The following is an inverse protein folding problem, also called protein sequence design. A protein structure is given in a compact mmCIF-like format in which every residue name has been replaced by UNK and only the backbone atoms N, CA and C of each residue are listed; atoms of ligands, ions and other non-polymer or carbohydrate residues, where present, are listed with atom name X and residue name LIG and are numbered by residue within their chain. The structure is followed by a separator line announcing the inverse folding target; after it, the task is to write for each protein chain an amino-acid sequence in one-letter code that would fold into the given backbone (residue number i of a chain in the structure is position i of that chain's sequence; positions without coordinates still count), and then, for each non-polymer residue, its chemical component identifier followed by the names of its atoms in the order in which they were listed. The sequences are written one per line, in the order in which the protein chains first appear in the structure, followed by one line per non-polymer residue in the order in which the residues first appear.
data_IF_953092119956
#
_entry.id   IF_953092119956
#
_cell.length_a   1.000
_cell.length_b   1.000
_cell.length_c   1.000
_cell.angle_alpha   90.00
_cell.angle_beta   90.00
_cell.angle_gamma   90.00
#
_symmetry.space_group_name_H-M   'P 1'
#
loop_
_entity.id
_entity.type
_entity.pdbx_description
1 polymer ?
#
# COMPACT_ATOMS: atom_id res chain seq x y z
N UNK A 1 -16.13 32.84 9.42
CA UNK A 1 -14.81 31.66 9.01
C UNK A 1 -14.18 31.96 7.91
N UNK A 2 -13.16 31.75 7.15
CA UNK A 2 -12.65 31.47 5.89
C UNK A 2 -12.73 29.93 5.69
N UNK A 3 -13.29 29.28 4.94
CA UNK A 3 -13.34 27.64 4.48
C UNK A 3 -12.31 27.24 4.39
N UNK A 4 -11.66 26.41 4.81
CA UNK A 4 -10.53 25.75 4.89
C UNK A 4 -10.44 24.17 3.96
N UNK A 5 -9.54 23.91 3.27
CA UNK A 5 -9.46 22.33 2.52
C UNK A 5 -8.51 21.60 2.70
N UNK A 6 -8.68 20.15 3.09
CA UNK A 6 -7.74 19.03 3.20
C UNK A 6 -6.90 18.91 2.46
N UNK A 7 -5.77 18.44 2.29
CA UNK A 7 -4.15 18.12 1.47
C UNK A 7 -4.97 16.83 0.84
N UNK A 8 -4.69 17.02 -0.78
CA UNK A 8 -5.36 15.98 -1.80
C UNK A 8 -5.13 14.52 -1.03
N UNK A 9 -3.85 14.53 -0.67
CA UNK A 9 -3.35 13.48 -0.03
C UNK A 9 -4.73 12.51 0.69
N UNK A 10 -4.59 13.75 1.97
CA UNK A 10 -6.14 13.40 3.21
C UNK A 10 -7.22 13.02 2.45
N UNK A 11 -8.24 13.66 1.38
CA UNK A 11 -8.87 13.70 0.45
C UNK A 11 -8.59 11.93 0.06
N UNK A 12 -7.97 11.73 -0.84
CA UNK A 12 -7.76 10.54 -1.32
C UNK A 12 -7.74 9.38 -0.35
N UNK A 13 -6.80 9.55 0.87
CA UNK A 13 -7.04 8.38 1.70
C UNK A 13 -8.41 8.00 2.07
N UNK A 14 -8.86 9.75 2.57
CA UNK A 14 -10.91 9.20 2.64
C UNK A 14 -11.56 8.55 1.83
N UNK A 15 -11.18 9.16 0.63
CA UNK A 15 -12.37 8.45 -0.88
C UNK A 15 -12.03 6.66 -0.59
N UNK A 16 -10.23 6.50 -0.30
CA UNK A 16 -10.45 4.86 -0.37
C UNK A 16 -10.84 4.60 0.78
N UNK A 17 -10.60 5.40 1.98
CA UNK A 17 -11.11 4.16 3.15
C UNK A 17 -12.50 3.91 3.16
N UNK A 18 -13.43 5.09 2.51
CA UNK A 18 -14.73 4.74 2.69
C UNK A 18 -15.36 3.92 1.01
N UNK A 19 -14.56 3.24 0.04
CA UNK A 19 -14.63 2.62 -0.81
C UNK A 19 -14.58 1.03 -0.51
N UNK A 20 -13.41 0.72 0.78
CA UNK A 20 -13.03 -0.38 1.40
C UNK A 20 -13.74 -0.63 2.67
N UNK A 21 -14.34 0.20 3.42
CA UNK A 21 -14.96 0.20 4.54
C UNK A 21 -16.93 -0.30 4.05
N UNK A 22 -17.25 -0.08 2.92
CA UNK A 22 -17.83 -0.15 2.34
C UNK A 22 -18.14 -1.66 1.88
N UNK A 23 -17.13 -2.07 1.92
CA UNK A 23 -16.77 -3.99 1.49
C UNK A 23 -16.57 -4.63 2.51
N UNK A 24 -16.48 -3.81 4.04
CA UNK A 24 -16.16 -4.65 5.11
C UNK A 24 -14.70 -4.30 5.78
N UNK A 25 -14.13 -3.92 5.01
CA UNK A 25 -12.97 -3.80 5.66
C UNK A 25 -12.52 -2.43 6.64
N UNK A 26 -11.91 -3.13 7.98
CA UNK A 26 -11.56 -2.44 8.82
C UNK A 26 -10.44 -1.24 8.68
N UNK A 27 -9.98 0.24 9.18
CA UNK A 27 -9.07 0.79 9.10
C UNK A 27 -7.84 0.72 10.12
N UNK A 28 -6.89 0.33 9.66
CA UNK A 28 -5.86 -0.14 10.96
C UNK A 28 -4.80 1.33 10.62
N UNK A 29 -4.26 1.76 12.03
CA UNK A 29 -3.24 1.80 11.55
C UNK A 29 -2.08 1.52 12.98
N UNK A 30 -0.85 1.92 12.77
CA UNK A 30 0.23 0.87 13.17
C UNK A 30 1.68 1.94 13.09
N UNK A 31 2.41 1.48 14.21
CA UNK A 31 3.71 2.06 14.21
C UNK A 31 4.92 2.70 12.77
N UNK A 32 5.22 3.91 12.66
CA UNK A 32 6.18 4.13 11.79
C UNK A 32 7.77 3.59 11.97
N UNK A 33 8.37 3.84 13.57
CA UNK A 33 9.27 2.86 13.77
C UNK A 33 9.23 1.74 14.02
N UNK A 34 9.25 0.84 13.39
CA UNK A 34 9.30 -0.95 13.42
C UNK A 34 10.67 -1.47 13.99
N UNK A 35 10.95 -2.72 13.65
CA UNK A 35 11.55 -3.92 14.11
C UNK A 35 12.09 -4.21 12.58
N UNK A 36 12.99 -5.04 12.76
CA UNK A 36 13.20 -6.01 11.46
C UNK A 36 12.34 -6.84 10.74
N UNK A 37 12.00 -7.72 12.40
CA UNK A 37 10.68 -8.81 12.45
C UNK A 37 9.29 -8.40 11.61
N UNK A 38 8.68 -7.43 12.20
CA UNK A 38 7.76 -7.03 11.50
C UNK A 38 7.70 -6.25 9.81
N UNK A 39 9.17 -5.47 9.93
CA UNK A 39 8.84 -4.69 8.74
C UNK A 39 9.73 -5.91 7.73
N UNK A 40 10.58 -6.97 7.97
CA UNK A 40 10.93 -7.87 6.86
C UNK A 40 10.57 -9.67 7.52
N UNK A 41 11.21 -10.09 8.37
CA UNK A 41 11.23 -11.44 8.74
C UNK A 41 9.63 -12.10 8.10
N UNK A 42 8.64 -11.16 9.04
CA UNK A 42 7.66 -11.71 9.04
C UNK A 42 6.58 -12.26 7.75
N UNK A 43 7.56 -11.25 6.87
CA UNK A 43 7.09 -10.95 5.28
C UNK A 43 7.79 -11.37 4.47
N UNK A 44 8.62 -12.36 4.65
CA UNK A 44 9.03 -13.18 4.14
C UNK A 44 10.30 -12.61 3.52
N UNK A 45 10.67 -11.94 3.93
CA UNK A 45 11.91 -10.97 2.87
C UNK A 45 13.01 -11.54 3.75
N UNK A 46 14.25 -12.31 3.32
CA UNK A 46 15.33 -12.51 3.88
C UNK A 46 16.79 -11.66 4.34
N UNK A 47 17.40 -11.70 5.64
CA UNK A 47 18.04 -10.56 5.64
C UNK A 47 19.23 -10.48 4.84
N UNK A 48 19.39 -11.31 3.25
CA UNK A 48 20.60 -10.95 2.49
C UNK A 48 19.54 -10.68 1.46
N UNK A 49 18.13 -9.83 1.45
CA UNK A 49 17.55 -9.49 0.19
C UNK A 49 18.05 -7.84 0.43
N UNK A 50 18.14 -7.43 -0.84
CA UNK A 50 18.66 -6.17 -1.16
C UNK A 50 17.22 -5.46 -0.63
N UNK A 51 16.46 -5.00 -0.38
CA UNK A 51 15.48 -4.22 0.17
C UNK A 51 15.95 -4.09 1.78
N UNK A 52 16.75 -4.64 2.28
CA UNK A 52 17.29 -4.37 3.96
C UNK A 52 18.40 -4.01 3.58
N UNK A 53 18.98 -3.45 2.87
CA UNK A 53 20.00 -2.97 2.65
C UNK A 53 20.06 -1.20 3.16
N UNK A 54 21.24 -0.80 3.64
CA UNK A 54 21.07 0.33 4.70
C UNK A 54 21.39 1.31 3.40
N UNK A 55 21.51 1.29 2.41
CA UNK A 55 21.46 2.61 0.65
C UNK A 55 19.91 2.70 0.78
N UNK A 56 19.12 1.53 1.07
CA UNK A 56 17.60 1.38 0.87
C UNK A 56 16.60 2.02 1.98
N UNK A 57 17.06 1.59 2.85
CA UNK A 57 16.22 1.96 4.89
C UNK A 57 16.96 2.52 5.96
N UNK A 58 16.09 3.59 6.41
CA UNK A 58 16.47 4.72 7.32
C UNK A 58 16.61 3.55 8.84
N UNK A 59 17.94 3.24 8.96
CA UNK A 59 18.15 2.13 10.46
C UNK A 59 18.36 2.97 11.83
N UNK A 60 17.78 2.81 12.50
CA UNK A 60 17.84 3.88 13.66
C UNK A 60 19.35 3.53 15.01
N UNK A 61 20.01 4.02 15.97
CA UNK A 61 21.16 3.74 16.42
C UNK A 61 20.43 2.69 17.29
N UNK A 62 19.02 2.63 17.65
CA UNK A 62 18.80 1.30 18.77
C UNK A 62 18.91 -0.02 18.20
N UNK A 63 19.18 -0.06 16.80
CA UNK A 63 18.74 -1.19 15.55
C UNK A 63 17.03 -1.15 15.45
N UNK A 64 16.31 -0.12 15.48
CA UNK A 64 14.97 0.01 15.24
C UNK A 64 15.22 0.46 13.45
N UNK A 65 14.11 0.48 12.65
CA UNK A 65 14.07 1.56 11.48
C UNK A 65 12.84 2.06 11.22
N UNK A 66 12.46 3.04 10.38
CA UNK A 66 11.76 3.52 10.34
C UNK A 66 10.93 2.46 8.91
N UNK A 67 9.47 2.43 9.06
CA UNK A 67 9.49 1.63 8.21
C UNK A 67 9.11 1.52 6.82
N UNK A 68 9.67 0.91 5.57
CA UNK A 68 9.82 0.80 4.30
C UNK A 68 8.59 0.61 3.45
N UNK A 69 7.28 0.32 4.01
CA UNK A 69 5.85 -0.15 3.68
C UNK A 69 4.74 0.00 5.02
N UNK A 70 4.02 0.08 4.57
CA UNK A 70 2.31 -0.51 5.71
C UNK A 70 2.47 -2.38 5.71
N UNK A 71 2.75 -2.83 5.13
CA UNK A 71 2.50 -4.36 5.61
C UNK A 71 3.27 -4.89 6.55
N UNK A 72 3.81 -4.14 7.73
CA UNK A 72 4.18 -4.19 8.85
C UNK A 72 3.00 -4.29 9.85
N UNK A 73 2.31 -3.67 9.50
CA UNK A 73 0.74 -3.36 10.27
C UNK A 73 -0.52 -4.29 9.96
N UNK A 74 -0.34 -5.35 8.47
CA UNK A 74 -0.87 -6.47 8.20
C UNK A 74 -0.72 -7.31 9.66
N UNK A 75 0.41 -7.80 9.75
CA UNK A 75 1.23 -9.08 10.36
C UNK A 75 0.41 -8.25 11.90
N UNK A 76 1.18 -7.39 11.98
CA UNK A 76 0.44 -7.33 13.82
C UNK A 76 -1.25 -7.11 13.90
N UNK A 77 -1.65 -6.64 12.54
CA UNK A 77 -3.39 -6.94 12.71
C UNK A 77 -3.58 -8.48 12.50
N UNK A 78 -2.75 -9.13 12.15
CA UNK A 78 -3.70 -10.43 12.05
C UNK A 78 -2.93 -11.29 13.55
N UNK A 79 -1.62 -11.00 14.09
CA UNK A 79 -1.23 -11.92 14.50
C UNK A 79 -2.55 -12.40 15.99
N UNK A 80 -3.34 -11.12 16.57
CA UNK A 80 -3.93 -11.82 17.64
C UNK A 80 -5.36 -11.90 16.90
N UNK A 81 -6.13 -12.26 16.01
CA UNK A 81 -7.13 -12.40 14.90
C UNK A 81 -7.24 -13.89 14.73
N UNK A 82 -8.41 -14.00 14.45
CA UNK A 82 -9.18 -15.54 13.81
C UNK A 82 -9.37 -15.03 12.37
N UNK A 83 -9.06 -15.43 11.02
CA UNK A 83 -10.11 -14.87 10.18
C UNK A 83 -11.68 -14.97 10.28
N UNK A 84 -12.20 -14.55 9.95
CA UNK A 84 -12.39 -13.60 8.59
C UNK A 84 -11.25 -12.24 8.96
N UNK A 85 -10.64 -11.79 8.22
CA UNK A 85 -9.58 -10.52 8.43
C UNK A 85 -9.56 -9.40 6.94
N UNK A 86 -10.40 -8.57 7.26
CA UNK A 86 -9.97 -7.50 6.22
C UNK A 86 -9.87 -6.07 6.90
N UNK A 87 -8.73 -5.77 6.50
CA UNK A 87 -7.90 -4.49 7.08
C UNK A 87 -7.14 -3.56 5.76
N UNK A 88 -6.99 -2.62 5.86
CA UNK A 88 -6.70 -1.60 5.00
C UNK A 88 -6.21 -0.77 6.04
N UNK A 89 -4.48 -0.43 5.87
CA UNK A 89 -3.55 -0.03 6.25
C UNK A 89 -3.47 1.41 5.63
N UNK A 90 -3.81 2.86 5.73
CA UNK A 90 -3.21 3.81 5.14
C UNK A 90 -1.62 4.27 6.20
N UNK A 91 -0.96 4.85 5.70
CA UNK A 91 0.42 5.24 6.52
C UNK A 91 1.51 6.17 5.94
N UNK A 92 2.08 6.77 6.37
CA UNK A 92 3.41 7.17 5.89
C UNK A 92 4.74 6.26 6.22
N UNK A 93 5.36 6.37 5.24
CA UNK A 93 6.64 5.29 4.97
C UNK A 93 7.73 5.82 4.21
N UNK A 94 8.79 5.15 4.81
CA UNK A 94 10.30 5.99 4.12
C UNK A 94 10.79 5.00 3.84
N UNK A 95 11.89 5.49 2.69
CA UNK A 95 12.61 5.36 1.64
C UNK A 95 14.17 6.24 1.58
N UNK A 96 15.20 4.86 1.82
CA UNK A 96 16.63 6.43 1.49
C UNK A 96 16.77 6.07 0.09
N UNK A 97 15.85 7.31 -0.23
CA UNK A 97 16.30 7.89 -1.88
C UNK A 97 16.36 8.78 -2.02
N UNK A 98 16.92 9.65 -3.20
CA UNK A 98 17.09 10.70 -3.34
C UNK A 98 16.11 11.48 -3.93
N UNK A 99 15.75 12.88 -2.96
CA UNK A 99 14.57 13.69 -3.46
C UNK A 99 14.80 13.92 -4.49
N UNK A 100 13.71 13.74 -5.39
CA UNK A 100 13.66 14.44 -6.97
C UNK A 100 12.09 14.88 -7.29
N UNK A 101 11.58 15.00 -8.76
CA UNK A 101 10.11 15.49 -8.62
C UNK A 101 9.55 14.23 -9.19
N UNK A 102 9.83 12.49 -8.50
CA UNK A 102 9.15 11.93 -8.48
C UNK A 102 9.35 10.56 -7.49
N UNK A 103 10.58 11.28 -6.98
CA UNK A 103 11.30 10.22 -5.98
C UNK A 103 11.20 10.86 -4.74
N UNK A 104 10.56 10.66 -3.45
CA UNK A 104 10.62 11.74 -2.32
C UNK A 104 10.93 10.18 -1.00
N UNK A 105 11.71 10.61 -0.27
CA UNK A 105 12.12 10.13 1.12
C UNK A 105 11.41 9.62 1.99
N UNK A 106 10.03 10.35 1.99
CA UNK A 106 8.79 9.90 2.74
C UNK A 106 7.20 9.97 1.92
N UNK A 107 7.07 9.28 1.97
CA UNK A 107 5.78 8.93 1.27
C UNK A 107 4.23 8.30 1.88
N UNK A 108 3.41 8.17 1.45
CA UNK A 108 2.23 7.82 1.75
C UNK A 108 1.80 6.36 1.08
N UNK A 109 1.86 5.60 1.71
CA UNK A 109 1.04 4.43 1.10
C UNK A 109 -0.35 3.69 1.89
N UNK A 110 -1.17 3.18 1.18
CA UNK A 110 -2.22 2.38 1.53
C UNK A 110 -2.06 0.68 0.90
N UNK A 111 -2.04 0.13 2.13
CA UNK A 111 -2.27 -1.46 1.85
C UNK A 111 -3.57 -2.03 2.18
N UNK A 112 -3.68 -3.19 1.76
CA UNK A 112 -5.02 -4.01 2.20
C UNK A 112 -4.59 -5.79 2.54
N UNK A 113 -5.20 -6.00 3.24
CA UNK A 113 -5.10 -7.72 3.43
C UNK A 113 -6.61 -8.42 3.85
N UNK A 114 -6.88 -9.26 2.59
CA UNK A 114 -8.11 -9.87 3.04
C UNK A 114 -7.39 -11.40 3.14
N UNK A 115 -8.25 -11.77 4.07
CA UNK A 115 -7.80 -13.69 4.37
C UNK A 115 -9.04 -14.04 4.66
N UNK A 116 -9.13 -15.00 3.95
CA UNK A 116 -10.74 -15.81 4.57
C UNK A 116 -10.88 -17.13 4.08
N UNK A 117 -11.35 -18.04 4.01
CA UNK A 117 -11.62 -19.63 3.35
C UNK A 117 -12.16 -19.59 2.21
N UNK A 118 -11.65 -19.68 0.93
CA UNK A 118 -11.44 -19.95 -0.40
C UNK A 118 -11.33 -18.75 -1.52
N UNK A 119 -10.65 -17.50 -0.18
CA UNK A 119 -9.91 -16.98 -1.35
C UNK A 119 -8.90 -16.77 -2.72
N UNK A 120 -10.07 -16.55 -3.63
CA UNK A 120 -8.94 -16.44 -5.48
C UNK A 120 -8.60 -15.23 -5.57
N UNK A 121 -7.53 -15.28 -6.56
CA UNK A 121 -6.61 -14.77 -7.46
C UNK A 121 -8.15 -13.72 -7.89
N UNK A 122 -9.28 -14.20 -8.73
CA UNK A 122 -10.32 -13.65 -9.06
C UNK A 122 -11.02 -12.32 -8.23
N UNK A 123 -11.09 -12.79 -6.71
CA UNK A 123 -11.51 -11.87 -5.59
C UNK A 123 -10.59 -10.51 -5.83
N UNK A 124 -9.05 -10.73 -5.81
CA UNK A 124 -8.34 -9.44 -5.67
C UNK A 124 -8.47 -8.80 -7.09
N UNK A 125 -8.20 -9.51 -8.25
CA UNK A 125 -8.93 -8.53 -9.50
C UNK A 125 -9.89 -7.55 -9.75
N UNK A 126 -11.25 -8.57 -9.27
CA UNK A 126 -12.29 -7.92 -8.46
C UNK A 126 -12.11 -6.25 -8.17
N UNK A 127 -11.27 -6.59 -6.66
CA UNK A 127 -11.31 -5.79 -5.64
C UNK A 127 -10.61 -4.45 -6.60
N UNK A 128 -9.68 -4.56 -7.16
CA UNK A 128 -8.71 -3.76 -7.17
C UNK A 128 -9.13 -2.91 -8.87
N UNK A 129 -9.83 -3.99 -9.27
CA UNK A 129 -10.37 -3.64 -10.71
C UNK A 129 -11.71 -2.58 -10.20
N UNK A 130 -12.99 -2.55 -9.51
CA UNK A 130 -13.43 -2.07 -8.92
C UNK A 130 -12.74 -0.82 -7.82
N UNK A 131 -11.56 -0.96 -7.42
CA UNK A 131 -11.38 0.39 -6.84
C UNK A 131 -10.82 0.94 -8.21
N UNK A 132 -10.06 0.52 -8.66
CA UNK A 132 -9.35 1.59 -10.06
C UNK A 132 -10.82 2.66 -10.75
N UNK A 133 -11.69 1.83 -11.31
CA UNK A 133 -12.58 2.62 -11.55
C UNK A 133 -13.33 3.37 -10.82
N UNK A 134 -13.50 3.09 -9.51
CA UNK A 134 -14.27 3.96 -8.51
C UNK A 134 -13.13 5.68 -8.50
N UNK A 135 -12.08 5.37 -8.39
CA UNK A 135 -11.15 6.31 -8.40
C UNK A 135 -11.40 7.48 -9.76
N UNK A 136 -10.65 6.28 -10.75
CA UNK A 136 -10.55 7.29 -12.35
C UNK A 136 -11.71 7.14 -13.01
N UNK A 137 -12.55 6.49 -12.88
CA UNK A 137 -13.92 6.60 -13.70
C UNK A 137 -14.41 4.77 -14.43
N UNK A 138 -15.33 4.44 -14.44
CA UNK A 138 -15.77 3.18 -15.24
C UNK A 138 -15.17 2.75 -16.12
N UNK A 139 -14.59 3.87 -17.09
CA UNK A 139 -13.85 3.54 -18.41
C UNK A 139 -12.38 3.29 -18.42
N UNK A 140 -12.07 3.79 -17.03
CA UNK A 140 -10.07 3.02 -17.28
C UNK A 140 -10.28 1.42 -17.16
N UNK A 141 -8.94 1.67 -18.34
CA UNK A 141 -8.41 0.19 -18.79
C UNK A 141 -7.60 -0.24 -17.58
N UNK A 142 -7.82 -1.48 -16.78
CA UNK A 142 -6.46 -1.91 -15.81
C UNK A 142 -5.77 -3.12 -16.32
N UNK A 143 -5.10 -3.33 -16.20
CA UNK A 143 -3.95 -4.75 -16.86
C UNK A 143 -3.42 -5.49 -15.42
N UNK A 144 -3.59 -6.45 -15.27
CA UNK A 144 -2.54 -7.39 -13.99
C UNK A 144 -1.08 -8.10 -14.81
N UNK A 145 -0.34 -7.53 -14.30
CA UNK A 145 1.00 -8.67 -14.83
C UNK A 145 1.64 -9.09 -13.51
N UNK A 146 2.31 -10.44 -14.05
CA UNK A 146 3.17 -11.39 -13.20
C UNK A 146 4.21 -10.42 -12.69
N UNK A 147 3.99 -10.32 -11.57
CA UNK A 147 5.48 -9.62 -10.66
C UNK A 147 6.29 -10.25 -9.43
N UNK A 148 7.27 -10.72 -8.98
CA UNK A 148 7.72 -11.09 -7.94
C UNK A 148 7.58 -10.00 -6.50
N UNK A 149 7.09 -10.09 -5.24
CA UNK A 149 7.34 -9.75 -4.13
C UNK A 149 7.48 -10.99 -3.13
N UNK A 150 8.28 -11.00 -2.05
CA UNK A 150 8.54 -11.92 -1.37
C UNK A 150 7.32 -12.73 -0.12
N UNK A 151 6.48 -12.03 0.15
CA UNK A 151 5.04 -11.67 0.86
C UNK A 151 4.15 -12.26 0.09
N UNK A 152 3.98 -12.47 -1.20
CA UNK A 152 2.77 -13.10 -1.94
C UNK A 152 3.14 -13.90 -3.23
N UNK A 153 2.97 -14.53 -3.30
CA UNK A 153 3.00 -16.05 -4.62
C UNK A 153 1.20 -16.24 -4.75
N UNK A 154 0.72 -16.69 -6.11
CA UNK A 154 1.43 -15.36 -7.11
C UNK A 154 1.30 -14.12 -6.54
N UNK A 155 2.35 -13.40 -7.03
CA UNK A 155 2.22 -11.87 -7.18
C UNK A 155 2.03 -11.47 -8.84
N UNK A 156 0.99 -9.62 -8.95
CA UNK A 156 0.92 -9.06 -9.52
C UNK A 156 0.93 -7.55 -9.45
N UNK A 157 1.34 -6.91 -10.42
CA UNK A 157 1.64 -5.10 -10.67
C UNK A 157 0.29 -5.21 -11.66
N UNK A 158 0.37 -4.02 -11.01
CA UNK A 158 -1.61 -3.73 -11.57
C UNK A 158 -0.79 -2.08 -12.78
N UNK A 159 -1.50 -2.15 -13.39
CA UNK A 159 -0.90 -1.02 -14.19
C UNK A 159 -2.78 -0.21 -14.77
N UNK A 160 -2.90 0.86 -14.76
CA UNK A 160 -3.64 1.52 -15.60
C UNK A 160 -3.42 2.15 -17.25
N UNK A 161 -4.23 2.63 -18.04
CA UNK A 161 -4.12 2.97 -19.28
C UNK A 161 -4.69 4.56 -19.28
N UNK A 162 -3.21 5.52 -19.06
CA UNK A 162 -3.92 6.91 -18.64
C UNK A 162 -3.17 7.55 -19.91
N UNK A 163 -4.11 8.32 -20.51
CA UNK A 163 -3.59 8.97 -21.61
C UNK A 163 -3.53 8.33 -22.72
N UNK A 164 -3.58 6.91 -23.11
CA UNK A 164 -3.35 5.93 -23.81
C UNK A 164 -1.87 5.55 -23.68
N UNK A 165 -1.36 5.73 -22.35
CA UNK A 165 -0.41 4.83 -21.81
C UNK A 165 -0.12 4.48 -21.13
N UNK A 166 0.40 2.92 -20.80
CA UNK A 166 0.50 2.08 -19.07
C UNK A 166 1.06 2.42 -18.47
N UNK A 167 0.68 2.99 -17.30
CA UNK A 167 1.11 3.07 -16.11
C UNK A 167 0.93 2.30 -14.66
N UNK A 168 2.15 1.75 -14.21
CA UNK A 168 1.96 0.99 -12.92
C UNK A 168 1.40 2.01 -11.91
N UNK A 169 0.27 1.37 -11.05
CA UNK A 169 -0.13 2.18 -9.94
C UNK A 169 0.01 1.54 -8.83
N UNK A 170 -0.12 0.05 -8.75
CA UNK A 170 -0.01 -0.86 -7.08
C UNK A 170 0.71 -1.44 -7.55
N UNK A 171 0.97 -2.61 -6.25
CA UNK A 171 1.71 -4.18 -6.55
C UNK A 171 0.97 -5.30 -5.56
N UNK A 172 0.48 -6.22 -5.65
CA UNK A 172 -0.15 -7.17 -5.02
C UNK A 172 -0.30 -8.22 -5.50
N UNK A 173 -1.02 -9.62 -4.31
CA UNK A 173 -0.67 -10.94 -5.08
C UNK A 173 -1.75 -12.06 -3.93
N UNK A 174 -1.43 -12.93 -3.94
CA UNK A 174 -1.79 -13.78 -3.09
C UNK A 174 -0.75 -14.21 -2.04
N UNK A 175 -1.28 -13.99 -0.54
CA UNK A 175 -0.64 -13.82 0.49
C UNK A 175 0.24 -15.27 0.33
N UNK A 176 1.61 -15.25 0.37
CA UNK A 176 2.43 -16.25 0.81
C UNK A 176 2.11 -17.32 1.94
N UNK A 177 2.33 -18.75 1.80
CA UNK A 177 2.16 -19.62 2.91
C UNK A 177 3.16 -18.76 4.02
N UNK A 178 4.14 -18.71 4.14
CA UNK A 178 5.32 -18.39 5.12
C UNK A 178 4.48 -17.41 5.81
N UNK A 179 4.21 -16.47 5.49
CA UNK A 179 3.22 -14.92 5.92
C UNK A 179 2.25 -15.14 6.66
N UNK A 180 1.26 -16.21 6.11
CA UNK A 180 -0.29 -16.23 6.61
C UNK A 180 0.50 -17.63 8.02
N UNK A 181 1.73 -18.45 7.87
CA UNK A 181 1.84 -18.86 9.07
C UNK A 181 2.36 -18.11 9.97
N UNK A 182 2.90 -16.67 9.66
CA UNK A 182 4.28 -15.78 10.75
C UNK A 182 2.68 -14.81 11.21
N UNK A 183 1.68 -14.88 10.69
CA UNK A 183 0.08 -14.45 11.28
C UNK A 183 -0.41 -15.48 12.30
N UNK A 184 -0.06 -16.55 12.75
CA UNK A 184 -0.52 -17.49 12.60
C UNK A 184 -1.61 -18.31 12.49
N UNK A 185 -1.68 -18.24 10.95
CA UNK A 185 -3.20 -18.23 10.11
C UNK A 185 -2.74 -19.43 9.47
N UNK A 186 -3.49 -21.11 9.83
CA UNK A 186 -2.70 -22.24 8.79
C UNK A 186 -3.14 -21.99 7.00
N UNK A 187 -2.21 -22.05 6.28
CA UNK A 187 -2.50 -21.51 5.25
C UNK A 187 -3.24 -22.95 4.05
N UNK A 188 -3.22 -24.10 4.85
CA UNK A 188 -4.08 -25.10 4.46
C UNK A 188 -5.88 -24.87 4.73
N UNK A 189 -6.28 -24.26 5.17
CA UNK A 189 -7.27 -23.94 5.44
C UNK A 189 -7.64 -22.00 5.25
N UNK A 190 -6.76 -21.33 4.52
CA UNK A 190 -7.32 -20.05 4.93
C UNK A 190 -6.51 -19.78 3.62
N UNK A 191 -6.59 -18.63 2.72
CA UNK A 191 -6.09 -18.07 1.82
C UNK A 191 -6.59 -16.48 1.60
N UNK A 192 -5.37 -15.66 1.35
CA UNK A 192 -5.82 -14.17 1.52
C UNK A 192 -5.03 -13.89 0.06
N UNK A 193 -5.59 -12.37 0.23
CA UNK A 193 -4.84 -11.01 -1.53
C UNK A 193 -4.12 -10.31 -0.32
N UNK A 194 -3.05 -9.61 -0.64
CA UNK A 194 -2.54 -8.48 0.07
C UNK A 194 -2.68 -7.39 -1.59
N UNK A 195 -2.60 -6.47 -1.38
CA UNK A 195 -2.21 -4.93 -2.35
C UNK A 195 -1.96 -3.71 -1.65
N UNK A 196 -1.01 -3.13 -2.17
CA UNK A 196 0.15 -1.83 -1.74
C UNK A 196 -0.20 -0.90 -2.90
N UNK A 197 -0.27 0.34 -2.84
CA UNK A 197 -0.37 1.33 -3.42
C UNK A 197 0.32 2.62 -3.10
N UNK A 198 0.94 3.53 -3.74
CA UNK A 198 1.57 5.11 -3.65
C UNK A 198 0.57 5.63 -3.82
N UNK A 199 -0.28 6.47 -2.68
CA UNK A 199 -0.92 7.30 -2.35
C UNK A 199 -0.37 8.68 -3.34
N UNK A 200 0.90 8.84 -2.98
CA UNK A 200 1.12 10.04 -3.65
C UNK A 200 1.49 10.36 -5.28
N UNK A 201 1.21 9.33 -6.04
CA UNK A 201 1.40 8.16 -7.24
C UNK A 201 0.16 9.17 -7.83
N UNK A 202 -0.85 8.10 -6.38
CA UNK A 202 -2.38 7.98 -7.40
C UNK A 202 -3.33 9.76 -7.57
N UNK A 203 -2.77 10.05 -6.43
CA UNK A 203 -3.52 11.72 -6.58
C UNK A 203 -2.31 12.26 -7.77
N UNK A 204 -1.14 12.18 -7.70
CA UNK A 204 -0.68 12.63 -8.71
C UNK A 204 -1.27 12.56 -10.13
N UNK A 205 -1.88 11.64 -10.25
CA UNK A 205 -2.60 11.12 -11.63
C UNK A 205 -4.24 11.66 -12.04
N UNK A 206 -4.44 11.34 -10.39
CA UNK A 206 -6.13 12.24 -10.68
C UNK A 206 -6.22 13.66 -10.66
N UNK A 207 -5.23 14.48 -10.16
CA UNK A 207 -5.29 16.00 -10.15
C UNK A 207 -4.27 16.58 -11.28
N UNK A 208 -3.51 15.20 -12.06
CA UNK A 208 -2.67 16.00 -13.39
C UNK A 208 -1.49 16.93 -12.25
N UNK A 209 -0.77 16.29 -11.18
CA UNK A 209 0.09 16.63 -10.40
C UNK A 209 1.82 16.48 -11.26
N UNK A 210 2.60 17.31 -11.55
CA UNK A 210 3.70 17.02 -12.23
C UNK A 210 4.85 16.42 -11.10
N UNK A 211 5.00 17.23 -10.39
CA UNK A 211 5.89 16.78 -8.87
C UNK A 211 5.63 16.50 -7.85
N UNK A 212 6.05 15.75 -7.14
CA UNK A 212 6.22 15.14 -6.00
C UNK A 212 5.99 16.29 -5.03
N UNK A 213 7.14 16.62 -4.43
CA UNK A 213 7.69 17.88 -3.76
C UNK A 213 6.82 18.81 -3.51
N UNK A 214 5.84 19.29 -3.99
CA UNK A 214 4.23 20.22 -3.90
C UNK A 214 3.46 19.40 -2.83
N UNK A 215 3.38 18.31 -2.47
CA UNK A 215 2.82 17.65 -1.43
C UNK A 215 3.41 17.95 0.27
N UNK A 216 4.76 18.26 0.26
CA UNK A 216 5.67 18.48 1.57
C UNK A 216 5.95 20.11 1.47
N UNK A 217 5.48 20.86 0.79
CA UNK A 217 6.18 22.32 -0.05
C UNK A 217 5.48 22.95 0.85
N UNK A 218 4.40 22.86 1.62
CA UNK A 218 3.38 23.71 2.41
C UNK A 218 3.05 24.98 1.62
N UNK A 219 2.97 24.82 0.47
CA UNK A 219 3.01 26.08 0.01
C UNK A 219 1.39 26.10 -0.66
N UNK A 220 0.75 27.27 0.15
CA UNK A 220 -0.91 27.52 -0.27
C UNK A 220 -1.23 27.88 -1.03
N UNK A 221 -0.69 28.02 -1.98
CA UNK A 221 -1.79 28.59 -3.41
C UNK A 221 -1.77 26.91 -4.20
N UNK A 222 -0.35 26.19 -4.16
CA UNK A 222 -1.07 24.50 -4.56
C UNK A 222 -2.56 24.28 -3.60
N UNK A 223 -1.86 24.12 -1.67
CA UNK A 223 -2.75 23.14 -1.25
C UNK A 223 -5.02 24.27 -1.56
N UNK A 224 -4.92 25.54 -1.46
CA UNK A 224 -5.85 26.08 -2.06
C UNK A 224 -6.64 25.26 -3.70
N UNK A 225 -6.16 24.91 -3.95
CA UNK A 225 -6.92 24.46 -5.56
C UNK A 225 -7.84 22.38 -5.47
N UNK A 226 -7.61 22.05 -4.01
CA UNK A 226 -8.11 21.06 -3.72
C UNK A 226 -9.39 21.45 -2.47
#
# INVERSE_FOLDING_TARGET
MAQGNLHPITQFIRKASLFFEKRGFEVYEGPEVDTEWYNFDALNVPANHPARDVQDTFWLTDGRLLRTHTSNCQVRYAENRQPPIRVIVPGTVYRNEATDARHESTLTQLEGLYIDKDVKIGHLFETLTGFLQHIYGDSIEVRFRPHHYPFVEPGADVDIKFEGKWLEVLGSGMVHPTVLKNMNIDPSIYSGFAFGMGIDRLVMLEHHITEIRLFRSSDLKFLKQF
#
